data_IF_812298003058
#
_entry.id   IF_812298003058
#
_cell.length_a   1.000
_cell.length_b   1.000
_cell.length_c   1.000
_cell.angle_alpha   90.00
_cell.angle_beta   90.00
_cell.angle_gamma   90.00
#
_symmetry.space_group_name_H-M   'P 1'
#
loop_
_entity.id
_entity.type
_entity.pdbx_description
1 polymer ?
#
# COMPACT_ATOMS: atom_id res chain seq x y z
N UNK A 1 9.53 -56.42 43.22
CA UNK A 1 11.27 -56.69 42.97
C UNK A 1 11.42 -55.20 42.99
N UNK A 2 11.46 -54.45 44.01
CA UNK A 2 12.28 -54.59 44.83
C UNK A 2 13.46 -53.09 44.60
N UNK A 3 13.57 -51.87 44.29
CA UNK A 3 14.08 -51.16 45.81
C UNK A 3 15.55 -50.63 45.52
N UNK A 4 15.64 -49.55 45.89
CA UNK A 4 16.75 -48.48 46.44
C UNK A 4 17.82 -48.08 46.23
N UNK A 5 17.66 -46.83 45.77
CA UNK A 5 18.91 -45.65 46.35
C UNK A 5 20.11 -46.03 47.20
N UNK A 6 21.21 -45.66 47.43
CA UNK A 6 21.67 -44.16 48.02
C UNK A 6 22.91 -43.81 46.93
N UNK A 7 22.89 -42.45 48.10
CA UNK A 7 23.74 -41.24 47.45
C UNK A 7 25.25 -41.26 48.43
N UNK A 8 26.13 -40.07 47.84
CA UNK A 8 26.82 -39.00 48.16
C UNK A 8 27.93 -38.36 47.28
N UNK A 9 27.85 -37.50 47.48
CA UNK A 9 28.50 -36.14 47.98
C UNK A 9 30.10 -35.86 47.73
N UNK A 10 30.29 -34.51 46.82
CA UNK A 10 30.40 -33.35 47.60
C UNK A 10 30.86 -31.83 46.58
N UNK A 11 31.08 -30.95 46.90
CA UNK A 11 31.16 -29.67 46.62
C UNK A 11 31.78 -29.16 45.64
N UNK A 12 31.51 -27.69 45.33
CA UNK A 12 31.79 -26.45 45.71
C UNK A 12 30.75 -25.33 44.99
N UNK A 13 30.29 -24.58 46.03
CA UNK A 13 30.36 -23.38 46.58
C UNK A 13 29.87 -22.08 45.71
N UNK A 14 29.34 -20.95 46.15
CA UNK A 14 29.06 -19.97 45.76
C UNK A 14 27.97 -19.29 45.54
N UNK A 15 27.56 -18.73 46.39
CA UNK A 15 26.00 -17.37 46.58
C UNK A 15 26.18 -16.43 46.24
N UNK A 16 25.42 -15.86 45.66
CA UNK A 16 24.59 -14.38 44.89
C UNK A 16 24.73 -13.41 46.48
N UNK A 17 25.06 -12.42 46.36
CA UNK A 17 23.63 -11.37 45.87
C UNK A 17 23.98 -9.77 45.28
N UNK A 18 22.83 -9.29 44.89
CA UNK A 18 22.56 -8.05 44.12
C UNK A 18 23.08 -6.98 44.92
N UNK A 19 23.54 -5.81 44.22
CA UNK A 19 23.06 -4.34 44.76
C UNK A 19 22.96 -3.57 43.71
N UNK A 20 22.52 -2.37 43.09
CA UNK A 20 22.55 -0.55 43.19
C UNK A 20 23.02 -0.21 41.77
N UNK A 21 21.94 0.35 41.56
CA UNK A 21 22.02 1.80 41.27
C UNK A 21 22.66 2.54 41.03
N UNK A 22 23.16 3.38 39.90
CA UNK A 22 24.25 4.52 40.42
C UNK A 22 23.66 5.74 38.97
N UNK A 23 23.35 6.42 39.82
CA UNK A 23 22.62 7.98 39.91
C UNK A 23 24.09 8.80 38.94
N UNK A 24 24.09 9.41 37.74
CA UNK A 24 24.77 10.32 37.33
C UNK A 24 23.76 11.63 37.91
N UNK A 25 24.00 12.19 38.33
CA UNK A 25 23.85 14.19 38.48
C UNK A 25 24.83 14.67 38.38
N UNK A 26 25.16 15.75 37.42
CA UNK A 26 26.27 16.35 37.59
C UNK A 26 25.60 18.07 37.65
N UNK A 27 25.80 19.13 38.31
CA UNK A 27 25.28 20.08 38.69
C UNK A 27 26.61 21.39 38.52
N UNK A 28 26.02 22.85 38.64
CA UNK A 28 26.91 23.56 38.76
C UNK A 28 26.72 24.74 37.48
N UNK A 29 26.26 25.89 37.76
CA UNK A 29 26.71 27.16 38.41
C UNK A 29 25.58 27.92 38.48
N UNK A 30 24.91 28.43 39.67
CA UNK A 30 25.05 29.68 40.60
C UNK A 30 24.80 30.52 39.86
N UNK A 31 23.87 32.00 40.66
CA UNK A 31 23.74 33.22 40.89
C UNK A 31 22.58 33.42 40.98
N UNK A 32 21.57 34.19 41.62
CA UNK A 32 22.14 34.42 42.93
C UNK A 32 21.09 35.85 43.41
N UNK A 33 20.57 35.91 44.37
CA UNK A 33 19.68 37.12 45.28
C UNK A 33 18.09 36.58 45.22
N UNK A 34 17.93 36.02 46.85
CA UNK A 34 16.88 36.31 47.53
C UNK A 34 16.29 37.97 47.67
N UNK A 35 14.92 38.07 47.77
CA UNK A 35 14.30 38.16 49.11
C UNK A 35 13.03 38.24 49.25
N UNK A 36 12.39 37.69 50.24
CA UNK A 36 11.05 37.65 50.39
C UNK A 36 10.35 39.16 50.93
N UNK A 37 8.53 38.98 50.34
CA UNK A 37 7.79 39.32 51.99
C UNK A 37 6.37 40.16 51.28
N UNK A 38 5.31 39.03 51.71
CA UNK A 38 3.88 39.97 51.87
C UNK A 38 2.68 39.86 50.62
N UNK A 39 1.73 39.12 50.83
CA UNK A 39 0.57 39.34 50.61
C UNK A 39 -0.29 40.37 51.26
N UNK A 40 -1.21 41.39 50.76
CA UNK A 40 -2.57 40.33 50.71
C UNK A 40 -3.36 40.22 49.56
N UNK A 41 -4.64 39.48 49.83
CA UNK A 41 -5.63 39.77 48.96
C UNK A 41 -6.36 40.45 47.89
N UNK A 42 -6.85 39.90 46.61
CA UNK A 42 -7.74 40.49 45.92
C UNK A 42 -7.93 39.06 45.09
N UNK A 43 -9.54 38.93 45.36
CA UNK A 43 -9.94 37.42 44.00
C UNK A 43 -10.07 38.11 42.93
N UNK A 44 -10.03 36.86 42.06
CA UNK A 44 -11.44 36.51 41.08
C UNK A 44 -10.95 35.01 40.70
N UNK A 45 -11.12 33.71 40.81
CA UNK A 45 -11.60 31.80 40.31
C UNK A 45 -13.00 32.39 39.36
N UNK A 46 -12.22 32.28 38.39
CA UNK A 46 -13.68 31.85 36.99
C UNK A 46 -13.66 30.38 36.89
N UNK A 47 -14.41 29.29 37.45
CA UNK A 47 -14.91 28.20 37.07
C UNK A 47 -15.28 28.66 35.49
N UNK A 48 -15.03 27.22 34.31
CA UNK A 48 -15.71 27.03 33.10
C UNK A 48 -16.47 25.84 33.99
N UNK A 49 -17.52 26.05 33.83
CA UNK A 49 -18.76 24.63 34.08
C UNK A 49 -19.25 24.46 32.85
N UNK A 50 -19.60 23.10 32.82
CA UNK A 50 -20.16 22.38 31.58
C UNK A 50 -21.28 22.71 31.34
N UNK A 51 -21.36 23.13 29.90
CA UNK A 51 -22.44 23.63 29.36
C UNK A 51 -23.51 22.37 28.43
N UNK A 52 -24.45 21.85 28.40
CA UNK A 52 -25.23 20.81 27.85
C UNK A 52 -25.30 21.73 25.93
N UNK A 53 -25.12 20.72 25.07
CA UNK A 53 -25.36 21.00 23.90
C UNK A 53 -26.82 20.32 24.00
N UNK A 54 -27.64 21.48 23.19
CA UNK A 54 -28.95 21.30 23.05
C UNK A 54 -29.20 21.61 21.59
N UNK A 55 -29.85 19.92 21.02
CA UNK A 55 -30.00 19.43 19.36
C UNK A 55 -30.92 20.91 18.78
N UNK A 56 -30.12 21.29 17.34
CA UNK A 56 -31.32 22.24 16.86
C UNK A 56 -31.05 21.08 15.28
N UNK A 57 -32.47 21.09 15.21
CA UNK A 57 -32.83 20.76 14.19
C UNK A 57 -33.02 21.64 13.06
N UNK A 58 -33.25 21.25 11.30
CA UNK A 58 -33.42 21.71 10.14
C UNK A 58 -32.84 22.43 9.45
N UNK A 59 -32.75 23.01 8.42
CA UNK A 59 -33.37 21.82 7.17
C UNK A 59 -32.68 21.56 5.82
N UNK A 60 -32.88 20.48 4.96
CA UNK A 60 -32.44 20.57 3.61
C UNK A 60 -32.98 21.45 2.81
N UNK A 61 -32.36 22.05 1.85
CA UNK A 61 -32.20 22.76 0.75
C UNK A 61 -31.27 22.43 0.00
N UNK A 62 -31.73 21.50 -0.87
CA UNK A 62 -30.47 20.59 -2.62
C UNK A 62 -31.09 22.43 -3.39
N UNK A 63 -29.98 22.80 -3.37
CA UNK A 63 -29.56 23.88 -5.10
C UNK A 63 -28.41 23.48 -5.36
N UNK A 64 -28.51 22.36 -6.53
CA UNK A 64 -27.77 21.68 -7.77
C UNK A 64 -26.69 23.11 -8.42
N UNK A 65 -25.72 23.48 -7.60
CA UNK A 65 -24.85 24.26 -8.44
C UNK A 65 -24.01 23.83 -9.54
N UNK A 66 -24.32 23.65 -10.60
CA UNK A 66 -23.05 22.91 -12.17
C UNK A 66 -22.04 23.75 -12.13
N UNK A 67 -21.39 22.91 -11.74
CA UNK A 67 -19.96 23.73 -12.14
C UNK A 67 -19.17 22.68 -12.89
N UNK A 68 -19.10 23.18 -14.34
CA UNK A 68 -18.59 22.65 -15.54
C UNK A 68 -17.24 23.07 -15.60
N UNK A 69 -16.24 21.88 -16.03
CA UNK A 69 -15.41 21.72 -16.83
C UNK A 69 -13.70 21.80 -16.09
N UNK A 70 -13.50 20.75 -15.64
CA UNK A 70 -11.90 20.84 -15.53
C UNK A 70 -11.10 19.51 -16.86
N UNK A 71 -10.66 20.06 -17.76
CA UNK A 71 -10.28 19.65 -18.48
C UNK A 71 -9.75 17.63 -18.73
N UNK A 72 -9.87 16.96 -19.46
CA UNK A 72 -9.30 15.81 -19.46
C UNK A 72 -7.48 15.38 -19.41
N UNK A 73 -7.09 15.25 -18.35
CA UNK A 73 -5.46 15.35 -18.35
C UNK A 73 -5.20 13.78 -18.65
N UNK A 74 -4.84 14.16 -20.24
CA UNK A 74 -4.34 13.04 -20.87
C UNK A 74 -2.72 12.61 -20.50
N UNK A 75 -2.81 11.22 -20.29
CA UNK A 75 -1.27 10.91 -20.45
C UNK A 75 -1.29 9.66 -21.04
N UNK A 76 -0.55 9.41 -21.89
CA UNK A 76 -0.27 8.04 -22.52
C UNK A 76 -1.46 7.29 -22.42
N UNK A 77 -2.55 6.89 -22.56
CA UNK A 77 -3.01 6.57 -23.53
C UNK A 77 -3.96 5.21 -22.68
N UNK A 78 -4.43 5.14 -21.11
CA UNK A 78 -5.05 4.91 -20.39
C UNK A 78 -6.68 5.89 -20.00
N UNK A 79 -7.07 5.80 -20.70
CA UNK A 79 -8.62 6.41 -19.94
C UNK A 79 -9.01 5.74 -18.98
N UNK A 80 -8.60 6.25 -17.60
CA UNK A 80 -8.80 5.42 -16.60
C UNK A 80 -10.27 6.22 -15.92
N UNK A 81 -10.64 6.76 -16.02
CA UNK A 81 -12.31 7.65 -15.27
C UNK A 81 -13.50 7.07 -15.14
N UNK A 82 -14.07 6.82 -16.78
CA UNK A 82 -15.58 5.90 -16.82
C UNK A 82 -15.25 4.47 -16.70
N UNK A 83 -14.65 4.50 -17.34
CA UNK A 83 -14.34 2.62 -17.37
C UNK A 83 -13.93 1.85 -15.91
N UNK A 84 -13.39 2.21 -15.19
CA UNK A 84 -12.29 1.88 -13.74
C UNK A 84 -13.53 1.84 -13.04
N UNK A 85 -15.19 2.17 -13.32
CA UNK A 85 -16.40 1.71 -12.13
C UNK A 85 -16.94 0.71 -12.85
N UNK A 86 -16.91 0.04 -13.99
CA UNK A 86 -17.66 -0.74 -14.59
C UNK A 86 -16.51 -1.85 -14.85
N UNK A 87 -15.28 -1.96 -14.66
CA UNK A 87 -14.40 -2.96 -14.59
C UNK A 87 -14.30 -3.36 -13.41
N UNK A 88 -14.34 -2.37 -12.31
CA UNK A 88 -13.94 -3.09 -10.61
C UNK A 88 -15.03 -4.47 -10.24
N UNK A 89 -15.98 -4.78 -11.28
CA UNK A 89 -17.35 -5.70 -10.65
C UNK A 89 -16.99 -7.14 -11.38
N UNK A 90 -16.29 -6.88 -11.96
CA UNK A 90 -15.78 -8.88 -13.14
C UNK A 90 -14.70 -9.35 -12.09
N UNK A 91 -13.71 -8.97 -11.10
CA UNK A 91 -12.39 -9.33 -10.88
C UNK A 91 -12.49 -10.93 -9.91
N UNK A 92 -13.77 -11.13 -9.28
CA UNK A 92 -14.42 -12.40 -8.47
C UNK A 92 -14.28 -13.82 -8.82
N UNK A 93 -13.61 -14.09 -9.69
CA UNK A 93 -13.33 -15.67 -10.28
C UNK A 93 -11.95 -15.98 -10.72
N UNK A 94 -11.15 -16.26 -10.24
CA UNK A 94 -10.35 -17.10 -10.54
C UNK A 94 -8.91 -17.38 -10.20
N UNK A 95 -8.37 -18.52 -9.54
CA UNK A 95 -6.86 -18.42 -8.87
C UNK A 95 -6.91 -20.11 -9.03
N UNK A 96 -6.04 -20.09 -10.43
CA UNK A 96 -4.99 -21.92 -10.05
C UNK A 96 -3.89 -21.69 -11.23
N UNK A 97 -2.73 -21.62 -11.00
CA UNK A 97 -2.03 -22.76 -11.27
C UNK A 97 -0.55 -22.42 -12.33
N UNK A 98 0.36 -22.02 -11.82
CA UNK A 98 0.65 -22.07 -13.28
C UNK A 98 2.37 -23.34 -13.56
N UNK A 99 2.45 -24.12 -14.41
CA UNK A 99 3.23 -24.93 -14.48
C UNK A 99 4.73 -24.86 -15.47
N UNK A 100 5.51 -25.52 -14.54
CA UNK A 100 6.54 -25.31 -15.40
C UNK A 100 7.17 -26.34 -16.26
N UNK A 101 7.40 -25.78 -17.83
CA UNK A 101 8.32 -26.06 -18.71
C UNK A 101 9.73 -26.24 -18.79
N UNK A 102 10.51 -27.23 -18.54
CA UNK A 102 12.03 -27.67 -18.96
C UNK A 102 12.11 -27.77 -20.37
N UNK A 103 13.35 -27.00 -21.31
CA UNK A 103 13.33 -26.93 -22.57
C UNK A 103 15.21 -27.35 -22.70
N UNK A 104 15.62 -28.30 -23.64
CA UNK A 104 16.86 -28.83 -23.38
C UNK A 104 17.11 -28.74 -24.93
N UNK A 105 18.13 -28.05 -25.43
CA UNK A 105 18.58 -27.09 -26.43
C UNK A 105 19.20 -28.58 -27.46
N UNK A 106 20.03 -27.64 -28.48
CA UNK A 106 20.35 -27.99 -29.04
C UNK A 106 21.67 -27.56 -29.88
N UNK A 107 23.14 -27.82 -30.05
CA UNK A 107 24.74 -27.18 -29.55
C UNK A 107 25.29 -26.75 -31.19
N UNK A 108 26.44 -25.66 -31.10
CA UNK A 108 27.42 -25.83 -31.64
C UNK A 108 28.60 -25.13 -30.85
N UNK A 109 29.64 -25.10 -31.76
CA UNK A 109 31.01 -25.60 -30.81
C UNK A 109 31.53 -24.11 -30.74
N UNK A 110 32.26 -23.32 -29.69
CA UNK A 110 33.33 -22.82 -29.89
C UNK A 110 33.57 -22.39 -28.39
N UNK A 111 34.87 -22.38 -28.37
CA UNK A 111 35.48 -22.72 -26.67
C UNK A 111 35.49 -21.93 -25.78
N UNK A 112 34.77 -21.90 -24.55
CA UNK A 112 34.11 -20.58 -23.53
C UNK A 112 34.77 -19.71 -23.14
N UNK A 113 34.77 -18.49 -23.38
CA UNK A 113 35.15 -17.56 -22.89
C UNK A 113 35.42 -17.68 -21.03
N UNK A 114 36.62 -17.21 -20.80
CA UNK A 114 36.72 -17.40 -19.42
C UNK A 114 35.52 -17.08 -18.49
N UNK A 115 34.35 -17.63 -17.84
CA UNK A 115 33.27 -16.85 -17.15
C UNK A 115 33.50 -17.12 -15.91
N UNK A 116 33.61 -15.24 -15.21
CA UNK A 116 33.96 -15.45 -13.92
C UNK A 116 32.75 -15.42 -13.09
N UNK A 117 32.99 -16.31 -12.18
CA UNK A 117 31.71 -16.22 -11.44
C UNK A 117 31.70 -15.66 -10.57
N UNK A 118 30.55 -14.80 -10.63
CA UNK A 118 29.37 -13.38 -9.55
C UNK A 118 29.85 -14.20 -8.29
N UNK A 119 30.08 -13.31 -7.52
CA UNK A 119 30.44 -13.11 -6.11
C UNK A 119 28.68 -13.62 -5.35
N UNK A 120 28.76 -13.80 -4.28
CA UNK A 120 27.35 -13.64 -3.72
C UNK A 120 26.52 -12.57 -3.61
N UNK A 121 26.85 -11.97 -4.65
CA UNK A 121 26.15 -10.31 -4.60
C UNK A 121 25.60 -10.42 -5.80
N UNK A 122 25.76 -11.09 -7.17
CA UNK A 122 25.83 -10.91 -8.66
C UNK A 122 26.52 -10.26 -9.31
N UNK A 123 25.65 -9.75 -10.48
CA UNK A 123 26.47 -9.31 -11.52
C UNK A 123 26.44 -7.08 -11.13
N UNK A 124 27.76 -7.01 -10.80
CA UNK A 124 27.91 -5.66 -10.65
C UNK A 124 27.30 -4.62 -11.63
N UNK A 125 26.34 -4.10 -10.86
CA UNK A 125 25.49 -2.97 -11.33
C UNK A 125 26.20 -1.78 -12.29
N UNK A 126 26.33 -1.21 -13.62
CA UNK A 126 26.75 0.08 -14.29
C UNK A 126 27.38 -0.23 -14.96
N UNK A 127 28.13 -1.18 -14.80
CA UNK A 127 29.59 -1.22 -15.72
C UNK A 127 29.13 -1.89 -17.10
N UNK A 128 27.94 -2.36 -17.39
CA UNK A 128 27.39 -3.18 -18.51
C UNK A 128 26.63 -2.21 -19.61
N UNK A 129 27.17 -2.38 -20.50
CA UNK A 129 26.66 -1.38 -22.01
C UNK A 129 25.82 -2.80 -23.18
N UNK A 130 24.74 -3.07 -23.22
CA UNK A 130 24.20 -3.73 -23.63
C UNK A 130 24.10 -3.13 -25.71
N UNK A 131 23.87 -4.16 -26.18
CA UNK A 131 23.88 -4.06 -27.82
C UNK A 131 23.00 -4.58 -28.57
N UNK A 132 21.79 -5.84 -27.97
CA UNK A 132 21.15 -5.76 -28.58
C UNK A 132 19.91 -4.97 -28.77
N UNK A 133 19.37 -5.56 -30.23
CA UNK A 133 18.36 -4.72 -30.65
C UNK A 133 17.13 -5.49 -31.00
N UNK A 134 16.74 -6.67 -30.28
CA UNK A 134 15.74 -7.31 -29.48
C UNK A 134 15.07 -6.74 -28.54
N UNK A 135 13.66 -5.85 -29.71
CA UNK A 135 12.27 -5.66 -28.56
C UNK A 135 12.16 -6.44 -27.49
N UNK A 136 11.72 -7.56 -27.91
CA UNK A 136 10.96 -8.65 -26.54
C UNK A 136 11.99 -9.80 -26.44
N UNK A 137 12.33 -9.95 -25.27
CA UNK A 137 13.15 -10.33 -24.48
C UNK A 137 12.55 -11.24 -23.20
N UNK A 138 13.01 -12.34 -23.27
CA UNK A 138 12.96 -13.41 -21.75
C UNK A 138 13.48 -12.56 -20.44
N UNK A 139 12.88 -12.79 -19.43
CA UNK A 139 13.64 -12.29 -18.24
C UNK A 139 14.32 -13.14 -18.10
N UNK A 140 16.29 -13.22 -17.86
CA UNK A 140 17.22 -13.84 -17.45
C UNK A 140 17.63 -13.95 -16.10
N UNK A 141 17.52 -14.98 -15.69
CA UNK A 141 17.40 -16.11 -14.19
C UNK A 141 19.30 -15.57 -14.23
N UNK A 142 20.01 -14.47 -13.78
CA UNK A 142 21.51 -14.96 -13.85
C UNK A 142 22.50 -15.18 -12.91
N UNK A 143 22.86 -16.55 -13.00
CA UNK A 143 24.51 -17.01 -12.31
C UNK A 143 25.73 -16.69 -12.53
N UNK A 144 25.78 -15.76 -13.88
CA UNK A 144 26.98 -15.58 -14.71
C UNK A 144 26.65 -14.20 -14.88
N UNK A 145 28.05 -13.11 -15.43
CA UNK A 145 28.13 -11.72 -16.00
C UNK A 145 27.24 -12.15 -17.10
N UNK A 146 26.21 -11.29 -17.22
CA UNK A 146 25.63 -11.40 -18.59
C UNK A 146 26.56 -10.89 -19.96
N UNK A 147 26.27 -11.34 -21.03
CA UNK A 147 26.73 -11.20 -22.15
C UNK A 147 25.89 -9.88 -23.20
N UNK A 148 26.62 -8.83 -23.14
CA UNK A 148 26.27 -7.52 -23.22
C UNK A 148 25.03 -7.63 -24.69
N UNK A 149 25.39 -8.70 -25.73
CA UNK A 149 24.36 -8.97 -26.78
C UNK A 149 23.17 -9.30 -26.35
N UNK A 150 23.34 -9.74 -25.26
CA UNK A 150 21.77 -10.32 -24.53
C UNK A 150 20.98 -9.04 -23.47
N UNK A 151 21.51 -7.74 -23.58
CA UNK A 151 20.90 -6.58 -22.95
C UNK A 151 20.45 -5.75 -24.20
N UNK A 152 19.43 -5.00 -23.92
CA UNK A 152 18.81 -3.85 -25.56
C UNK A 152 19.77 -2.54 -24.38
N UNK A 153 19.88 -1.53 -25.35
CA UNK A 153 20.70 -0.30 -24.88
C UNK A 153 19.63 0.57 -24.93
N UNK A 154 19.58 1.61 -24.13
CA UNK A 154 18.85 2.70 -23.86
C UNK A 154 17.45 3.34 -24.89
N UNK A 155 18.06 3.18 -25.93
CA UNK A 155 17.00 3.39 -27.09
C UNK A 155 16.05 2.13 -27.83
N UNK A 156 16.51 1.15 -27.57
CA UNK A 156 15.89 0.34 -27.75
C UNK A 156 14.88 -0.32 -26.43
N UNK A 157 15.09 -0.19 -25.03
CA UNK A 157 14.45 0.08 -23.92
C UNK A 157 13.47 0.63 -24.25
N UNK A 158 13.47 2.17 -24.70
CA UNK A 158 12.23 2.70 -24.77
C UNK A 158 11.41 2.20 -25.95
N UNK A 159 11.90 1.85 -26.61
CA UNK A 159 10.88 1.04 -27.94
C UNK A 159 10.21 0.10 -27.63
N UNK A 160 11.10 -1.21 -26.65
CA UNK A 160 10.92 -2.13 -25.77
C UNK A 160 9.83 -1.78 -25.16
N UNK A 161 9.47 -0.92 -23.61
CA UNK A 161 8.58 -0.52 -23.21
C UNK A 161 6.82 0.05 -23.64
N UNK A 162 7.35 0.88 -25.01
CA UNK A 162 6.59 1.55 -25.48
C UNK A 162 5.38 0.42 -26.75
N UNK A 163 6.50 -0.95 -26.39
CA UNK A 163 5.49 -2.07 -27.55
C UNK A 163 4.71 -2.67 -26.71
N UNK A 164 4.98 -3.15 -25.25
CA UNK A 164 4.70 -3.98 -23.99
C UNK A 164 3.38 -2.77 -23.41
N UNK A 165 3.58 -1.41 -23.87
CA UNK A 165 2.24 -0.80 -23.66
C UNK A 165 1.56 -0.64 -24.15
N UNK A 166 1.48 -1.03 -25.51
CA UNK A 166 1.25 -0.85 -27.08
C UNK A 166 0.32 -2.40 -26.43
N UNK A 167 0.67 -3.46 -26.30
CA UNK A 167 -0.24 -5.01 -26.65
C UNK A 167 -0.95 -5.11 -25.40
N UNK A 168 -0.39 -3.99 -23.98
CA UNK A 168 -1.42 -4.16 -23.14
C UNK A 168 -2.80 -3.42 -23.56
N UNK A 169 -2.63 -2.57 -24.30
CA UNK A 169 -4.07 -1.57 -24.81
C UNK A 169 -4.50 -2.62 -25.72
N UNK A 170 -3.75 -3.14 -26.26
CA UNK A 170 -4.65 -3.95 -27.93
C UNK A 170 -5.29 -4.99 -27.52
N UNK A 171 -4.33 -6.07 -26.62
CA UNK A 171 -4.95 -7.45 -26.43
C UNK A 171 -4.04 -7.55 -25.15
N UNK A 172 -4.82 -7.56 -23.71
CA UNK A 172 -3.79 -7.91 -22.41
C UNK A 172 -3.39 -9.09 -21.90
N UNK A 173 -2.26 -9.40 -22.03
CA UNK A 173 -1.96 -10.54 -21.82
C UNK A 173 -0.73 -10.16 -20.82
N UNK A 174 -1.26 -10.90 -19.63
CA UNK A 174 -0.54 -10.78 -17.73
C UNK A 174 0.61 -11.11 -17.80
N UNK A 175 1.03 -12.25 -18.41
CA UNK A 175 2.13 -13.46 -17.92
C UNK A 175 3.08 -12.48 -19.19
N UNK A 176 2.70 -12.19 -20.58
CA UNK A 176 3.55 -11.80 -21.30
C UNK A 176 4.16 -10.26 -20.64
N UNK A 177 3.19 -9.58 -20.36
CA UNK A 177 3.54 -7.68 -19.96
C UNK A 177 4.29 -8.18 -18.50
N UNK A 178 4.45 -8.88 -17.81
CA UNK A 178 5.11 -9.19 -16.52
C UNK A 178 6.35 -9.65 -16.94
N UNK A 179 6.72 -10.40 -17.77
CA UNK A 179 7.75 -10.74 -18.10
C UNK A 179 8.74 -10.05 -18.90
N UNK A 180 7.96 -9.03 -19.84
CA UNK A 180 9.14 -8.13 -20.72
C UNK A 180 9.40 -7.25 -20.02
N UNK A 181 8.42 -6.53 -18.71
CA UNK A 181 8.70 -5.27 -17.84
C UNK A 181 9.63 -6.08 -16.74
N UNK A 182 9.84 -7.38 -16.34
CA UNK A 182 10.82 -7.82 -15.44
C UNK A 182 11.95 -7.55 -16.35
N UNK A 183 12.49 -8.11 -17.64
CA UNK A 183 13.38 -8.14 -18.66
C UNK A 183 13.60 -6.40 -18.95
N UNK A 184 12.71 -5.68 -18.93
CA UNK A 184 13.12 -4.43 -19.56
C UNK A 184 14.17 -3.56 -17.96
N UNK A 185 13.05 -3.75 -16.92
CA UNK A 185 13.87 -3.24 -15.60
C UNK A 185 14.85 -3.92 -15.07
N UNK A 186 15.14 -5.16 -15.81
CA UNK A 186 16.54 -5.84 -15.29
C UNK A 186 17.52 -5.38 -16.50
N UNK A 187 17.13 -5.03 -17.73
CA UNK A 187 18.55 -4.12 -18.52
C UNK A 187 19.06 -3.13 -18.27
N UNK A 188 17.51 -2.40 -17.81
CA UNK A 188 18.31 -1.11 -17.02
C UNK A 188 19.14 -1.04 -15.58
N UNK A 189 18.96 -1.67 -14.73
CA UNK A 189 19.80 -2.68 -13.33
C UNK A 189 20.53 -2.53 -13.83
N UNK A 190 21.00 -3.83 -14.62
CA UNK A 190 22.37 -4.18 -15.24
C UNK A 190 23.17 -3.53 -15.56
N UNK A 191 22.68 -2.35 -16.37
CA UNK A 191 23.29 -1.11 -17.08
C UNK A 191 23.91 0.12 -16.56
N UNK A 192 22.93 -0.23 -14.93
CA UNK A 192 23.25 1.37 -13.98
C UNK A 192 22.22 2.54 -14.27
N UNK A 193 21.28 2.35 -15.05
CA UNK A 193 20.10 3.34 -15.41
C UNK A 193 19.46 3.93 -14.91
N UNK A 194 19.51 5.36 -14.67
CA UNK A 194 18.19 6.04 -14.07
C UNK A 194 17.64 6.88 -14.50
N UNK A 195 16.47 7.40 -14.07
CA UNK A 195 15.91 8.85 -14.82
C UNK A 195 14.64 8.22 -15.20
N UNK A 196 13.93 9.26 -15.78
CA UNK A 196 12.42 8.27 -16.39
C UNK A 196 12.03 7.25 -17.69
N UNK A 197 12.85 6.56 -17.80
CA UNK A 197 12.95 5.11 -18.53
C UNK A 197 13.02 4.43 -17.39
N UNK A 198 13.27 4.56 -16.22
CA UNK A 198 13.59 3.34 -15.75
C UNK A 198 12.40 3.36 -14.69
N UNK A 199 11.92 4.67 -14.26
CA UNK A 199 10.56 5.18 -13.41
C UNK A 199 9.44 4.40 -14.34
N UNK A 200 9.23 4.65 -15.46
CA UNK A 200 7.91 4.54 -16.39
C UNK A 200 7.96 2.82 -16.49
N UNK A 201 9.11 2.25 -16.60
CA UNK A 201 8.99 0.77 -16.43
C UNK A 201 8.19 0.32 -15.34
N UNK A 202 8.83 1.06 -14.15
CA UNK A 202 8.47 0.22 -12.67
C UNK A 202 6.92 0.92 -12.57
N UNK A 203 6.44 1.81 -12.46
CA UNK A 203 4.97 2.54 -12.64
C UNK A 203 4.12 1.67 -13.71
N UNK A 204 4.62 1.80 -14.93
CA UNK A 204 3.95 0.47 -16.04
C UNK A 204 3.92 -0.65 -15.43
N UNK A 205 4.74 -1.65 -14.98
CA UNK A 205 4.57 -2.78 -14.28
C UNK A 205 3.23 -2.40 -13.07
N UNK A 206 3.62 -1.03 -12.31
CA UNK A 206 2.78 -1.59 -11.08
C UNK A 206 1.46 -1.41 -11.53
N UNK A 207 0.80 -0.20 -12.70
CA UNK A 207 -0.53 0.07 -12.70
C UNK A 207 -1.11 -1.76 -13.69
N UNK A 208 -0.10 -2.22 -14.30
CA UNK A 208 -0.45 -3.39 -14.72
C UNK A 208 -0.90 -4.52 -13.51
N UNK A 209 -0.35 -3.99 -12.34
CA UNK A 209 -0.21 -5.58 -11.72
C UNK A 209 -1.81 -5.41 -10.95
N UNK A 210 -2.01 -3.70 -10.65
CA UNK A 210 -2.66 -3.15 -9.81
C UNK A 210 -3.69 -3.25 -11.01
N UNK A 211 -3.92 -3.58 -12.21
CA UNK A 211 -5.24 -3.70 -13.04
C UNK A 211 -5.33 -5.17 -12.52
N UNK A 212 -4.64 -6.32 -12.89
CA UNK A 212 -4.73 -7.40 -12.59
C UNK A 212 -5.08 -8.03 -11.01
N UNK A 213 -5.19 -7.37 -9.94
CA UNK A 213 -4.54 -8.23 -8.54
C UNK A 213 -3.74 -8.61 -8.17
N UNK A 214 -2.43 -8.35 -8.68
CA UNK A 214 -1.18 -9.19 -8.75
C UNK A 214 -0.75 -8.73 -7.52
N UNK A 215 -0.90 -8.94 -6.37
CA UNK A 215 -0.04 -8.09 -5.28
C UNK A 215 1.56 -8.49 -5.19
N UNK A 216 1.86 -9.63 -5.67
CA UNK A 216 3.42 -10.23 -5.39
C UNK A 216 3.99 -9.14 -6.25
N UNK A 217 3.31 -8.83 -7.38
CA UNK A 217 4.45 -7.71 -9.05
C UNK A 217 3.96 -6.55 -7.78
N UNK A 218 3.20 -6.34 -7.35
CA UNK A 218 2.50 -5.09 -6.82
C UNK A 218 4.18 -4.67 -5.68
N UNK A 219 4.07 -5.30 -5.03
CA UNK A 219 4.82 -5.38 -3.38
C UNK A 219 6.24 -5.08 -4.06
N UNK A 220 6.90 -5.76 -4.93
CA UNK A 220 8.22 -5.69 -5.64
C UNK A 220 8.32 -4.58 -6.30
N UNK A 221 7.24 -4.20 -6.64
CA UNK A 221 7.64 -3.35 -7.60
C UNK A 221 7.56 -1.56 -7.07
N UNK A 222 6.59 -1.54 -6.08
CA UNK A 222 6.37 -0.35 -5.01
C UNK A 222 7.85 -0.22 -4.09
N UNK A 223 8.34 -1.43 -3.98
CA UNK A 223 10.03 -1.02 -3.42
C UNK A 223 11.07 -0.66 -3.97
N UNK A 224 10.54 -1.19 -5.26
CA UNK A 224 11.89 -0.82 -6.24
C UNK A 224 11.74 1.02 -6.54
N UNK A 225 10.07 1.93 -7.20
CA UNK A 225 9.93 3.05 -7.19
C UNK A 225 10.36 3.81 -5.64
N UNK A 226 10.13 3.23 -4.45
CA UNK A 226 10.74 3.66 -3.17
C UNK A 226 12.04 4.00 -3.02
N UNK A 227 12.92 3.34 -3.58
CA UNK A 227 13.97 2.70 -3.61
C UNK A 227 14.79 4.42 -5.05
N UNK A 228 13.76 4.08 -5.87
CA UNK A 228 14.20 5.13 -7.04
C UNK A 228 13.98 6.80 -6.67
N UNK A 229 13.03 6.61 -5.97
CA UNK A 229 12.13 7.99 -5.98
C UNK A 229 12.91 8.69 -4.50
N UNK A 230 13.44 7.86 -3.73
CA UNK A 230 14.43 8.01 -2.60
C UNK A 230 16.00 8.43 -3.28
N UNK A 231 16.15 7.65 -4.09
CA UNK A 231 17.69 7.94 -4.59
C UNK A 231 17.99 9.09 -5.07
N UNK A 232 16.72 9.20 -6.07
CA UNK A 232 16.56 10.60 -7.16
C UNK A 232 16.92 11.49 -5.92
N UNK A 233 16.01 11.75 -5.16
CA UNK A 233 15.89 12.80 -3.75
C UNK A 233 17.25 13.21 -3.61
N UNK A 234 17.62 12.16 -3.21
CA UNK A 234 19.81 12.36 -2.35
C UNK A 234 20.57 13.10 -3.69
N UNK A 235 20.23 12.41 -4.72
CA UNK A 235 20.96 12.65 -5.69
C UNK A 235 20.79 14.30 -5.88
N UNK A 236 19.40 14.83 -5.80
CA UNK A 236 18.93 16.17 -6.53
C UNK A 236 18.63 15.97 -7.64
N UNK A 237 18.49 14.67 -7.86
CA UNK A 237 17.74 14.54 -9.43
C UNK A 237 15.76 15.17 -9.16
N UNK A 238 15.58 15.10 -10.30
CA UNK A 238 14.24 15.56 -10.39
C UNK A 238 13.46 14.16 -10.60
N UNK A 239 12.58 13.49 -9.57
CA UNK A 239 11.67 12.74 -9.69
C UNK A 239 10.54 12.72 -10.51
N UNK A 240 10.35 11.44 -10.99
CA UNK A 240 9.12 10.91 -11.48
C UNK A 240 7.79 12.20 -11.86
N UNK A 241 7.04 12.78 -12.81
CA UNK A 241 5.75 13.28 -12.21
C UNK A 241 4.82 12.35 -12.06
N UNK A 242 5.03 10.97 -11.84
CA UNK A 242 3.85 10.22 -11.13
C UNK A 242 3.97 9.88 -10.01
N UNK A 243 5.55 10.57 -9.32
CA UNK A 243 5.74 9.83 -8.02
C UNK A 243 4.81 10.11 -6.73
N UNK A 244 4.25 11.21 -6.65
CA UNK A 244 2.77 11.51 -5.74
C UNK A 244 2.13 10.70 -5.86
N UNK A 245 1.58 9.70 -6.93
CA UNK A 245 0.59 8.73 -7.59
C UNK A 245 0.96 7.61 -6.44
N UNK A 246 2.34 6.75 -6.68
CA UNK A 246 2.76 5.48 -6.09
C UNK A 246 3.20 5.67 -5.28
N UNK A 247 3.68 6.97 -4.41
CA UNK A 247 3.79 7.21 -3.16
C UNK A 247 1.69 7.05 -1.96
N UNK A 248 1.07 7.66 -2.70
CA UNK A 248 -0.37 7.48 -2.31
C UNK A 248 -0.89 5.90 -2.40
N UNK A 249 -0.43 5.05 -3.55
CA UNK A 249 -0.95 3.52 -3.41
C UNK A 249 0.10 3.30 -2.47
N UNK A 250 1.20 3.57 -2.53
CA UNK A 250 1.80 2.87 -1.37
C UNK A 250 1.54 3.04 0.04
N UNK A 251 1.03 4.36 0.53
CA UNK A 251 -0.04 4.34 1.58
C UNK A 251 -1.06 3.99 1.93
N UNK A 252 -1.71 3.85 0.46
CA UNK A 252 -3.06 2.48 0.61
C UNK A 252 -2.54 1.49 0.52
N UNK A 253 -1.80 0.53 -0.13
CA UNK A 253 -1.28 -1.15 0.40
C UNK A 253 -1.28 -1.08 1.37
N UNK A 254 -0.25 -0.34 2.29
CA UNK A 254 0.06 -0.45 3.67
C UNK A 254 -1.50 -0.45 5.01
N UNK A 255 -2.20 0.17 4.16
CA UNK A 255 -3.86 -0.03 5.10
C UNK A 255 -4.39 -1.17 4.74
N UNK A 256 -4.10 -2.36 4.24
CA UNK A 256 -4.64 -3.94 4.23
C UNK A 256 -4.09 -4.40 5.24
N UNK A 257 -3.52 -4.49 5.99
CA UNK A 257 -2.67 -5.22 7.00
C UNK A 257 -3.35 -3.74 8.38
N UNK A 258 -4.61 -4.94 8.90
CA UNK A 258 -5.28 -4.03 10.45
C UNK A 258 -4.11 -3.20 11.41
N UNK A 259 -3.53 -4.05 11.44
CA UNK A 259 -2.83 -4.52 12.95
C UNK A 259 -1.81 -2.68 12.96
N UNK A 260 -1.54 -2.65 12.01
CA UNK A 260 -0.41 -1.78 11.26
C UNK A 260 -0.07 -0.40 10.69
N UNK A 261 -1.38 -0.24 10.55
CA UNK A 261 -1.96 1.08 9.72
C UNK A 261 -1.25 2.13 10.23
N UNK A 262 -1.86 2.88 11.98
CA UNK A 262 -1.26 3.68 12.38
C UNK A 262 0.60 3.74 12.29
N UNK A 263 1.17 2.65 12.68
CA UNK A 263 2.96 2.94 12.36
C UNK A 263 3.36 2.92 11.04
N UNK A 264 2.85 2.14 9.81
CA UNK A 264 2.84 1.98 8.54
C UNK A 264 2.98 3.53 8.13
N UNK A 265 1.89 3.94 8.02
CA UNK A 265 1.11 5.43 7.95
C UNK A 265 2.19 6.44 8.29
N UNK A 266 2.87 6.33 9.56
CA UNK A 266 3.55 7.20 10.49
C UNK A 266 4.93 7.12 10.01
N UNK A 267 5.60 6.19 9.83
CA UNK A 267 6.67 6.03 8.98
C UNK A 267 6.63 6.52 8.07
N UNK A 268 5.86 6.18 6.65
CA UNK A 268 5.70 6.81 5.16
C UNK A 268 5.75 8.23 5.37
N UNK A 269 4.84 8.78 6.35
CA UNK A 269 4.07 10.11 6.31
C UNK A 269 6.09 11.03 6.84
N UNK A 270 6.24 10.22 7.72
CA UNK A 270 7.54 10.96 8.22
C UNK A 270 8.92 11.12 6.81
N UNK A 271 8.42 10.60 5.98
CA UNK A 271 9.69 10.27 4.87
C UNK A 271 9.36 11.48 3.76
N UNK A 272 7.93 12.30 4.00
CA UNK A 272 7.25 13.18 2.72
C UNK A 272 8.07 14.34 3.11
N UNK A 273 8.17 15.50 2.34
CA UNK A 273 8.45 16.99 2.72
C UNK A 273 6.84 17.53 2.44
N UNK A 274 6.75 18.47 3.09
CA UNK A 274 5.63 19.47 3.01
C UNK A 274 5.01 19.41 1.87
N UNK A 275 5.74 19.70 1.06
CA UNK A 275 5.23 20.12 -0.43
C UNK A 275 4.53 18.33 -1.03
N UNK A 276 5.10 17.52 -0.51
CA UNK A 276 4.54 16.29 -1.31
C UNK A 276 2.85 15.62 -0.42
N UNK A 277 3.07 16.24 1.15
CA UNK A 277 2.23 16.28 2.02
C UNK A 277 0.60 17.52 1.10
N UNK A 278 0.87 18.15 0.44
CA UNK A 278 0.04 19.44 0.03
C UNK A 278 -0.36 18.87 -1.11
N UNK A 279 0.21 17.65 -2.18
CA UNK A 279 -0.15 16.86 -3.13
C UNK A 279 -1.85 16.31 -3.13
N UNK A 280 -2.51 16.45 -3.99
CA UNK A 280 -3.86 15.82 -3.49
C UNK A 280 -4.29 14.76 -3.72
N UNK A 281 -3.22 13.64 -4.45
CA UNK A 281 -2.96 12.04 -3.95
C UNK A 281 -2.61 11.53 -2.69
N UNK A 282 -1.35 12.32 -2.26
CA UNK A 282 -1.15 12.02 -1.22
C UNK A 282 -2.13 12.30 0.46
N UNK A 283 -2.43 13.64 -0.17
CA UNK A 283 -3.66 14.32 0.68
C UNK A 283 -5.02 12.95 0.69
N UNK A 284 -5.49 12.54 -0.14
CA UNK A 284 -6.46 11.58 -0.44
C UNK A 284 -6.28 10.48 0.41
N UNK A 285 -4.93 9.52 0.11
CA UNK A 285 -4.81 8.31 0.74
C UNK A 285 -4.46 8.95 2.47
N UNK A 286 -3.84 9.50 2.69
CA UNK A 286 -4.34 10.32 4.31
C UNK A 286 -5.45 10.45 5.21
N UNK A 287 -6.65 10.71 4.29
CA UNK A 287 -8.19 11.03 4.25
C UNK A 287 -7.92 9.41 4.77
N UNK A 288 -8.64 8.85 3.50
CA UNK A 288 -8.81 7.33 3.45
C UNK A 288 -7.79 6.62 4.79
N UNK A 289 -6.29 6.57 5.48
CA UNK A 289 -6.30 6.28 6.83
C UNK A 289 -6.42 6.89 7.76
N UNK A 290 -6.67 8.11 8.14
CA UNK A 290 -7.94 9.06 9.02
C UNK A 290 -8.92 8.30 9.27
N UNK A 291 -10.00 8.58 8.10
CA UNK A 291 -11.24 7.43 8.05
C UNK A 291 -11.22 6.18 8.66
N UNK A 292 -9.88 5.39 8.23
CA UNK A 292 -10.30 4.12 8.63
C UNK A 292 -9.50 3.94 10.50
N UNK A 293 -8.59 5.32 11.01
CA UNK A 293 -8.27 5.04 12.13
C UNK A 293 -9.42 5.47 12.85
N UNK A 294 -9.44 6.37 12.45
CA UNK A 294 -11.27 6.81 13.22
C UNK A 294 -12.47 6.22 13.27
N UNK A 295 -12.64 4.89 12.69
CA UNK A 295 -13.76 3.99 12.47
C UNK A 295 -14.86 5.00 11.63
N UNK A 296 -14.61 6.20 10.98
CA UNK A 296 -15.08 6.70 10.21
C UNK A 296 -15.40 6.18 9.03
N UNK A 297 -16.33 5.22 9.17
CA UNK A 297 -16.70 4.34 7.77
C UNK A 297 -17.65 5.10 6.71
N UNK A 298 -18.23 6.19 7.50
CA UNK A 298 -19.18 7.13 6.01
C UNK A 298 -17.88 7.38 4.93
N UNK A 299 -17.09 8.46 6.10
CA UNK A 299 -15.97 9.02 5.09
C UNK A 299 -15.50 8.08 4.52
N UNK A 300 -15.10 7.28 4.65
CA UNK A 300 -13.98 6.06 4.08
C UNK A 300 -14.88 5.72 3.30
N UNK A 301 -16.21 5.08 2.63
CA UNK A 301 -16.97 4.70 1.26
C UNK A 301 -17.17 5.69 0.85
N UNK A 302 -17.19 7.05 1.06
CA UNK A 302 -17.40 8.40 0.22
C UNK A 302 -15.95 8.56 -0.82
N UNK A 303 -15.16 8.71 0.10
CA UNK A 303 -13.76 8.15 -0.29
C UNK A 303 -13.33 6.97 -1.41
N UNK A 304 -13.98 6.04 -0.91
CA UNK A 304 -13.84 4.89 -1.77
C UNK A 304 -14.79 5.03 -3.09
N UNK A 305 -15.76 5.77 -3.37
CA UNK A 305 -16.80 6.17 -4.51
C UNK A 305 -15.92 6.87 -5.06
N UNK A 306 -15.49 8.27 -4.61
CA UNK A 306 -14.40 9.07 -5.32
C UNK A 306 -13.22 8.78 -5.87
N UNK A 307 -12.63 7.72 -5.54
CA UNK A 307 -11.20 7.41 -5.42
C UNK A 307 -10.45 7.76 -7.10
N UNK A 308 -9.79 8.51 -6.92
CA UNK A 308 -8.88 8.88 -7.91
C UNK A 308 -7.97 8.10 -8.84
N UNK A 309 -7.75 8.08 -10.13
CA UNK A 309 -6.84 7.24 -10.66
C UNK A 309 -7.06 5.53 -10.37
N UNK A 310 -6.08 4.79 -9.81
CA UNK A 310 -6.04 4.08 -9.82
C UNK A 310 -6.72 3.37 -8.32
N UNK A 311 -6.26 4.50 -7.30
CA UNK A 311 -6.55 3.99 -5.94
C UNK A 311 -7.42 3.07 -5.28
N UNK A 312 -8.71 3.19 -6.03
CA UNK A 312 -9.78 2.21 -5.80
C UNK A 312 -9.56 0.66 -5.63
N UNK A 313 -8.38 0.38 -7.38
CA UNK A 313 -8.10 -0.74 -7.16
C UNK A 313 -7.44 -1.41 -6.66
N UNK A 314 -6.49 -0.43 -5.58
CA UNK A 314 -5.96 -1.18 -4.37
C UNK A 314 -6.66 -0.94 -3.05
N UNK A 315 -7.95 -0.12 -3.18
CA UNK A 315 -9.22 -0.32 -1.78
C UNK A 315 -9.46 -1.37 -2.19
N UNK A 316 -9.99 -2.19 -3.04
CA UNK A 316 -10.31 -3.31 -3.47
C UNK A 316 -9.87 -4.44 -2.81
N UNK A 317 -8.75 -4.23 -2.60
CA UNK A 317 -8.03 -5.28 -1.49
C UNK A 317 -7.89 -5.67 -0.23
N UNK A 318 -8.98 -4.65 0.41
CA UNK A 318 -9.07 -4.24 1.99
C UNK A 318 -10.54 -3.66 1.97
N UNK A 319 -11.33 -3.31 1.28
CA UNK A 319 -12.98 -3.17 1.20
C UNK A 319 -13.75 -4.14 2.23
N UNK A 320 -13.63 -5.23 1.65
CA UNK A 320 -14.40 -5.91 2.14
C UNK A 320 -14.32 -6.56 3.70
N UNK A 321 -13.19 -6.48 4.34
CA UNK A 321 -13.13 -6.22 5.45
C UNK A 321 -13.23 -5.01 6.36
N UNK A 322 -13.33 -4.20 5.64
CA UNK A 322 -14.20 -2.24 6.27
C UNK A 322 -14.91 -2.34 6.08
N UNK A 323 -15.90 -3.40 5.49
CA UNK A 323 -17.43 -3.71 5.02
C UNK A 323 -17.88 -4.17 6.34
N UNK A 324 -16.57 -5.19 6.57
CA UNK A 324 -16.86 -5.55 7.99
C UNK A 324 -17.26 -5.32 9.15
N UNK A 325 -16.15 -4.79 9.35
CA UNK A 325 -16.15 -3.98 10.57
C UNK A 325 -17.53 -2.31 10.48
N UNK A 326 -17.44 -2.15 9.50
CA UNK A 326 -18.89 -1.21 9.50
C UNK A 326 -20.27 -1.69 10.02
N UNK A 327 -20.47 -2.63 8.79
CA UNK A 327 -21.43 -3.25 9.24
C UNK A 327 -21.56 -4.11 10.82
N UNK A 328 -20.64 -4.45 11.60
CA UNK A 328 -20.42 -4.57 12.99
C UNK A 328 -21.01 -3.29 13.61
N UNK A 329 -20.46 -1.84 13.29
CA UNK A 329 -20.65 -1.21 14.23
C UNK A 329 -22.27 -0.49 13.58
N UNK A 330 -22.89 -0.64 12.55
CA UNK A 330 -24.23 -0.15 11.89
C UNK A 330 -25.06 -1.27 12.40
N UNK A 331 -25.28 -2.53 12.75
CA UNK A 331 -25.97 -3.12 13.30
C UNK A 331 -25.71 -3.18 15.15
N UNK A 332 -24.76 -2.43 15.70
CA UNK A 332 -25.00 -2.28 16.96
C UNK A 332 -25.57 -0.91 17.37
N UNK A 333 -24.98 -0.05 16.27
CA UNK A 333 -25.97 1.42 16.27
C UNK A 333 -27.38 1.88 15.96
N UNK A 334 -28.12 0.84 14.98
CA UNK A 334 -28.97 0.91 14.25
C UNK A 334 -30.25 0.25 15.10
N UNK A 335 -31.38 0.83 14.67
CA UNK A 335 -32.77 -0.03 15.20
C UNK A 335 -32.66 -1.35 15.34
N UNK A 336 -33.51 -2.04 15.72
CA UNK A 336 -34.29 -3.89 15.61
C UNK A 336 -34.07 -4.57 14.54
N UNK A 337 -34.59 -3.53 13.28
CA UNK A 337 -34.48 -3.86 12.32
C UNK A 337 -33.96 -2.73 11.26
N UNK A 338 -33.07 -2.98 10.23
CA UNK A 338 -32.39 -2.22 9.17
C UNK A 338 -32.64 -3.20 7.82
N UNK A 339 -32.83 -1.83 7.22
CA UNK A 339 -33.76 -2.43 5.51
C UNK A 339 -31.80 -2.60 5.06
N UNK A 340 -32.05 -3.57 4.27
CA UNK A 340 -30.90 -3.87 3.35
C UNK A 340 -30.89 -2.72 2.27
N UNK A 341 -31.77 -2.33 1.62
CA UNK A 341 -31.43 -0.98 0.60
C UNK A 341 -30.61 -0.20 1.83
N UNK A 342 -30.53 0.53 2.97
CA UNK A 342 -29.92 1.12 3.20
C UNK A 342 -28.50 0.77 3.83
N UNK A 343 -28.38 -0.79 4.36
CA UNK A 343 -27.37 -1.56 4.43
C UNK A 343 -26.16 -1.10 2.69
N UNK A 344 -26.91 -1.64 1.89
CA UNK A 344 -26.55 -1.45 0.60
C UNK A 344 -25.96 -0.16 0.22
N UNK A 345 -26.80 0.78 0.71
CA UNK A 345 -25.83 2.45 0.81
C UNK A 345 -24.90 2.67 1.27
N UNK A 346 -25.01 2.26 2.56
CA UNK A 346 -23.87 2.55 3.67
C UNK A 346 -22.97 1.70 3.57
N UNK A 347 -22.72 0.78 3.13
CA UNK A 347 -21.64 -0.05 3.20
C UNK A 347 -21.04 -0.09 1.25
N UNK A 348 -21.57 0.97 0.25
CA UNK A 348 -20.96 1.50 -1.04
C UNK A 348 -21.21 0.10 -1.85
N UNK A 349 -22.25 -0.72 -2.03
CA UNK A 349 -22.63 -1.55 -2.62
C UNK A 349 -23.29 -1.12 -4.27
N UNK A 350 -22.87 -2.20 -5.56
CA UNK A 350 -23.54 -1.22 -6.26
C UNK A 350 -24.83 -1.88 -6.83
N UNK A 351 -25.02 -3.17 -6.80
CA UNK A 351 -25.79 -4.45 -6.63
C UNK A 351 -26.55 -4.47 -5.20
N UNK A 352 -27.68 -4.64 -5.19
CA UNK A 352 -28.41 -5.29 -3.93
C UNK A 352 -28.56 -6.76 -3.36
N UNK A 353 -28.06 -7.63 -5.14
CA UNK A 353 -27.82 -9.10 -4.69
C UNK A 353 -26.44 -8.81 -4.05
N UNK A 354 -25.21 -8.54 -4.24
CA UNK A 354 -23.85 -7.97 -3.87
C UNK A 354 -24.03 -8.10 -2.43
N UNK A 355 -24.51 -7.12 -2.00
CA UNK A 355 -24.85 -6.57 -0.64
C UNK A 355 -25.36 -8.26 0.41
N UNK A 356 -26.92 -8.52 -0.86
CA UNK A 356 -26.95 -10.00 -0.16
C UNK A 356 -26.57 -10.87 0.47
N UNK A 357 -25.80 -11.51 -1.10
CA UNK A 357 -24.39 -12.49 -0.63
C UNK A 357 -23.82 -11.88 0.41
N UNK A 358 -23.19 -11.16 0.52
CA UNK A 358 -22.12 -10.36 1.66
C UNK A 358 -22.42 -10.43 3.00
N UNK A 359 -23.81 -10.03 3.44
CA UNK A 359 -24.68 -10.35 4.80
C UNK A 359 -24.72 -11.71 4.87
N UNK A 360 -25.07 -12.40 3.81
CA UNK A 360 -25.03 -13.85 4.44
C UNK A 360 -24.45 -14.28 4.40
N UNK A 361 -23.00 -14.13 4.06
CA UNK A 361 -21.46 -15.06 4.00
C UNK A 361 -21.13 -14.59 5.76
N UNK A 362 -21.63 -13.37 6.42
CA UNK A 362 -20.73 -12.62 7.36
C UNK A 362 -21.97 -13.35 8.33
N UNK A 363 -23.08 -14.64 7.92
CA UNK A 363 -24.08 -14.65 9.15
C UNK A 363 -25.50 -13.90 9.52
N UNK A 364 -25.42 -13.12 8.89
CA UNK A 364 -26.87 -12.18 9.81
C UNK A 364 -27.44 -12.78 9.23
N UNK A 365 -28.48 -12.50 10.51
CA UNK A 365 -30.08 -12.81 10.29
C UNK A 365 -30.93 -11.78 9.64
N UNK A 366 -31.99 -12.67 8.45
CA UNK A 366 -32.66 -12.05 7.89
C UNK A 366 -33.99 -12.21 8.50
N UNK A 367 -34.96 -10.99 8.18
CA UNK A 367 -36.64 -10.76 8.75
C UNK A 367 -37.17 -12.01 8.03
N UNK A 368 -38.15 -12.60 8.32
CA UNK A 368 -38.78 -13.59 7.31
C UNK A 368 -38.98 -13.14 5.88
N UNK A 369 -39.71 -11.19 5.29
CA UNK A 369 -39.69 -11.12 4.38
C UNK A 369 -38.15 -10.73 3.40
N UNK A 370 -36.96 -11.04 4.39
CA UNK A 370 -35.96 -10.87 4.06
C UNK A 370 -35.76 -9.12 3.22
N UNK A 371 -36.57 -8.51 3.75
CA UNK A 371 -36.47 -6.83 3.33
C UNK A 371 -35.54 -6.46 4.49
N UNK A 372 -35.09 -6.93 5.49
CA UNK A 372 -34.56 -6.12 6.48
C UNK A 372 -33.76 -7.29 7.06
N UNK A 373 -32.83 -6.66 7.75
CA UNK A 373 -31.79 -7.55 8.76
C UNK A 373 -32.32 -7.42 10.35
N UNK A 374 -32.10 -8.44 10.81
CA UNK A 374 -32.76 -8.51 12.04
C UNK A 374 -31.43 -8.23 13.15
N UNK A 375 -31.20 -6.98 13.27
CA UNK A 375 -29.55 -6.10 14.44
C UNK A 375 -29.46 -7.14 15.38
N UNK A 376 -30.33 -7.13 16.15
CA UNK A 376 -30.36 -7.60 17.71
C UNK A 376 -29.84 -9.56 17.37
N UNK A 377 -30.42 -10.03 16.35
CA UNK A 377 -29.99 -11.28 16.31
C UNK A 377 -28.36 -11.64 15.76
N UNK A 378 -28.55 -11.10 14.50
CA UNK A 378 -27.03 -10.65 14.24
C UNK A 378 -26.15 -10.20 15.13
N UNK A 379 -25.90 -10.02 16.20
CA UNK A 379 -25.06 -9.29 16.91
C UNK A 379 -24.34 -10.51 17.73
N UNK A 380 -25.08 -11.48 17.55
CA UNK A 380 -24.81 -13.20 18.58
C UNK A 380 -23.78 -13.43 17.64
#
# INVERSE_FOLDING_TARGET
MATTAPAKRLSDEGAAPAKKMVKLSSSNILNGTTVASRVPAASKVVKLSSSTLTAVACPVKTKLVKTNSASPIAIDGLDLTAEALEDRTLRFNSTSASTIVSLKGTGGPSGPPERRQLGQDGARAGGLKGTSTALERPYLRLHFEPDPSTIRPPHVLLEALSLVKRKWVEGPDYAHASEQLMSIQQDCRLQGLEGDLVSDAYETHARIAIERGELGDLSRTMSALSELYYAATIKGNARSPNCHEFIAYRMLYSMREEREVLENLTVLYAQLTAADRATADIAFAARVGQALLCSDYATFFRLYEGAPKMAGYIMDFFVDRVRGAALQVYLRSMGPAVEVDDLKHLLSFAKRKECFRFLRERGVVFTEDKRAVDAKASRA
#
